data_IF_568555273942
#
_entry.id   IF_568555273942
#
_cell.length_a   1.000
_cell.length_b   1.000
_cell.length_c   1.000
_cell.angle_alpha   90.00
_cell.angle_beta   90.00
_cell.angle_gamma   90.00
#
_symmetry.space_group_name_H-M   'P 1'
#
loop_
_entity.id
_entity.type
_entity.pdbx_description
1 polymer ?
#
# COMPACT_ATOMS: atom_id res chain seq x y z
N UNK A 1 -18.70 3.57 -1.66
CA UNK A 1 -17.19 2.56 -1.49
C UNK A 1 -16.69 2.68 0.23
N UNK A 2 -17.30 2.00 0.83
CA UNK A 2 -17.06 1.66 2.42
C UNK A 2 -15.72 1.62 2.66
N UNK A 3 -15.41 1.70 3.83
CA UNK A 3 -13.86 1.84 4.36
C UNK A 3 -13.23 0.66 4.28
N UNK A 4 -12.58 0.16 2.94
CA UNK A 4 -11.67 -0.82 3.04
C UNK A 4 -10.31 -0.87 2.56
N UNK A 5 -9.67 0.46 3.60
CA UNK A 5 -8.70 0.20 3.55
C UNK A 5 -8.00 0.44 5.17
N UNK A 6 -8.55 0.64 6.24
CA UNK A 6 -8.60 0.81 7.32
C UNK A 6 -6.84 0.73 7.82
N UNK A 7 -6.15 0.01 7.60
CA UNK A 7 -4.57 -0.39 7.61
C UNK A 7 -4.08 0.75 7.21
N UNK A 8 -4.13 1.14 5.32
CA UNK A 8 -3.88 2.42 4.90
C UNK A 8 -4.15 3.51 5.36
N UNK A 9 -5.10 3.92 5.66
CA UNK A 9 -5.66 5.19 6.61
C UNK A 9 -4.97 5.05 8.16
N UNK A 10 -4.86 4.10 8.84
CA UNK A 10 -4.50 3.98 10.16
C UNK A 10 -2.57 4.66 9.95
N UNK A 11 -1.96 3.88 9.00
CA UNK A 11 -0.75 4.26 8.75
C UNK A 11 -0.14 6.05 8.46
N UNK A 12 -1.07 6.15 7.31
CA UNK A 12 -0.78 7.63 6.60
C UNK A 12 -1.14 8.16 8.02
N UNK A 13 -2.09 8.08 8.89
CA UNK A 13 -2.09 8.81 10.36
C UNK A 13 -0.91 9.01 11.05
N UNK A 14 0.04 7.99 10.98
CA UNK A 14 1.33 7.80 11.66
C UNK A 14 2.50 8.17 10.90
N UNK A 15 2.48 8.85 9.62
CA UNK A 15 3.48 9.54 8.63
C UNK A 15 4.75 9.80 9.09
N UNK A 16 4.69 10.53 10.23
CA UNK A 16 5.68 10.89 11.97
C UNK A 16 6.38 10.08 12.53
N UNK A 17 5.73 8.92 12.44
CA UNK A 17 6.40 7.81 13.20
C UNK A 17 7.47 6.88 12.28
N UNK A 18 7.47 7.11 10.63
CA UNK A 18 8.02 6.50 9.42
C UNK A 18 8.92 7.46 8.84
N UNK A 19 9.66 8.63 8.91
CA UNK A 19 10.91 9.67 8.69
C UNK A 19 11.32 8.87 6.78
N UNK A 20 11.69 8.01 7.43
CA UNK A 20 12.56 7.16 6.07
C UNK A 20 11.23 6.97 4.48
N UNK A 21 10.00 6.99 5.22
CA UNK A 21 9.15 6.46 4.29
C UNK A 21 8.44 7.88 3.81
N UNK A 22 8.89 8.82 3.93
CA UNK A 22 8.37 10.27 3.35
C UNK A 22 6.30 10.56 2.74
N UNK A 23 5.88 9.88 3.90
CA UNK A 23 4.19 9.96 3.94
C UNK A 23 3.81 11.22 4.01
N UNK A 24 4.73 12.03 4.28
CA UNK A 24 3.89 13.78 4.23
C UNK A 24 2.94 14.41 3.30
N UNK A 25 2.99 13.81 2.29
CA UNK A 25 2.49 14.35 0.95
C UNK A 25 1.44 13.59 0.36
N UNK A 26 0.99 12.96 1.09
CA UNK A 26 -0.02 11.32 0.24
C UNK A 26 -1.05 10.98 0.35
N UNK A 27 -1.65 11.85 1.87
CA UNK A 27 -2.47 11.57 2.55
C UNK A 27 -4.25 12.31 1.93
N UNK A 28 -4.42 11.90 0.53
CA UNK A 28 -5.23 12.29 -0.26
C UNK A 28 -6.59 11.06 -0.23
N UNK A 29 -6.18 9.95 -0.42
CA UNK A 29 -7.33 8.70 -0.21
C UNK A 29 -8.41 8.46 0.83
N UNK A 30 -8.03 9.62 1.98
CA UNK A 30 -8.20 9.29 3.41
C UNK A 30 -8.99 10.37 4.34
N UNK A 31 -9.78 10.61 2.97
CA UNK A 31 -11.15 11.28 3.57
C UNK A 31 -12.35 10.78 4.25
N UNK A 32 -12.45 9.84 5.25
CA UNK A 32 -13.71 9.64 6.00
C UNK A 32 -14.29 10.39 7.28
N UNK A 33 -14.95 10.66 6.68
CA UNK A 33 -16.30 10.80 7.18
C UNK A 33 -16.43 11.15 8.93
N UNK A 34 -15.24 11.87 9.84
CA UNK A 34 -15.47 12.79 10.91
C UNK A 34 -14.71 11.39 12.31
N UNK A 35 -14.50 10.42 11.92
CA UNK A 35 -13.29 9.65 12.99
C UNK A 35 -12.22 10.84 13.18
N UNK A 36 -11.63 11.13 14.64
CA UNK A 36 -10.30 11.81 14.45
C UNK A 36 -9.34 11.29 14.14
N UNK A 37 -7.96 11.91 13.93
CA UNK A 37 -6.68 11.13 13.53
C UNK A 37 -6.41 10.89 14.65
N UNK A 38 -6.48 10.65 15.91
CA UNK A 38 -6.47 10.17 17.35
C UNK A 38 -6.21 8.88 17.52
N UNK A 39 -7.62 8.45 17.37
CA UNK A 39 -8.03 6.61 17.38
C UNK A 39 -7.33 6.16 16.29
N UNK A 40 -7.33 6.36 15.38
CA UNK A 40 -6.37 5.87 13.84
C UNK A 40 -5.09 5.67 14.03
N UNK A 41 -4.08 6.74 15.27
CA UNK A 41 -2.81 6.33 15.81
C UNK A 41 -2.92 5.39 16.50
N UNK A 42 -3.49 5.50 17.77
CA UNK A 42 -3.36 4.60 18.98
C UNK A 42 -3.88 3.07 18.20
N UNK A 43 -5.00 2.93 17.25
CA UNK A 43 -4.82 1.83 16.66
C UNK A 43 -3.68 1.16 15.84
N UNK A 44 -2.84 2.34 14.95
CA UNK A 44 -1.57 1.64 14.39
C UNK A 44 -0.93 1.26 14.77
N UNK A 45 -0.52 1.79 16.33
CA UNK A 45 0.45 1.44 17.48
C UNK A 45 0.05 0.14 17.68
N UNK A 46 -0.98 -0.37 17.73
CA UNK A 46 -1.44 -1.63 18.38
C UNK A 46 -1.33 -2.77 17.35
N UNK A 47 -1.48 -2.20 15.72
CA UNK A 47 -1.33 -3.28 14.94
C UNK A 47 -0.14 -3.83 14.81
N UNK A 48 0.90 -2.59 14.73
CA UNK A 48 2.02 -2.81 14.20
C UNK A 48 2.85 -3.27 15.67
N UNK A 49 2.61 -3.46 16.78
CA UNK A 49 2.71 -4.49 17.94
C UNK A 49 2.85 -6.01 17.68
N UNK A 50 1.32 -5.87 17.41
CA UNK A 50 1.31 -7.10 17.45
C UNK A 50 1.85 -8.16 16.21
N UNK A 51 2.00 -7.00 14.75
CA UNK A 51 2.79 -7.99 13.86
C UNK A 51 4.03 -8.03 13.67
N UNK A 52 4.93 -7.31 14.76
CA UNK A 52 6.16 -7.11 15.41
C UNK A 52 6.46 -9.10 16.15
N UNK A 53 5.13 -9.00 17.29
CA UNK A 53 5.25 -9.93 18.20
C UNK A 53 5.21 -11.32 17.35
N UNK A 54 4.56 -10.90 16.13
CA UNK A 54 4.19 -12.40 15.65
C UNK A 54 4.65 -12.56 14.42
N UNK A 55 5.69 -11.86 13.57
CA UNK A 55 6.46 -12.10 12.85
C UNK A 55 7.86 -11.38 12.82
N UNK A 56 8.19 -11.08 13.76
CA UNK A 56 9.55 -10.34 14.23
C UNK A 56 9.13 -8.83 13.58
N UNK A 57 10.74 -8.11 14.13
CA UNK A 57 11.12 -6.61 14.29
C UNK A 57 10.88 -6.41 12.11
N UNK A 58 11.91 -7.32 11.63
CA UNK A 58 11.87 -6.91 10.20
C UNK A 58 10.90 -7.35 9.10
N UNK A 59 10.46 -8.47 9.58
CA UNK A 59 9.02 -8.82 8.27
C UNK A 59 7.85 -7.63 8.91
N UNK A 60 7.71 -7.26 10.03
CA UNK A 60 6.65 -6.36 10.49
C UNK A 60 6.86 -5.10 9.49
N UNK A 61 8.67 -5.09 9.87
CA UNK A 61 8.84 -3.55 8.77
C UNK A 61 8.92 -3.60 7.72
N UNK A 62 8.61 -4.76 6.97
CA UNK A 62 8.49 -5.06 5.56
C UNK A 62 6.82 -5.38 4.87
N UNK A 63 6.23 -5.68 5.89
CA UNK A 63 4.59 -5.06 5.66
C UNK A 63 4.51 -3.74 5.93
N UNK A 64 4.94 -2.86 6.87
CA UNK A 64 4.61 -1.35 6.40
C UNK A 64 5.21 -0.75 5.34
N UNK A 65 6.47 -1.08 5.26
CA UNK A 65 7.00 -0.78 3.69
C UNK A 65 6.41 -1.11 2.47
N UNK A 66 5.55 -2.24 2.23
CA UNK A 66 4.58 -2.69 1.59
C UNK A 66 3.69 -1.57 1.82
N UNK A 67 3.18 -1.68 2.38
CA UNK A 67 1.67 -0.68 3.00
C UNK A 67 2.03 0.70 2.51
N UNK A 68 2.94 0.81 2.72
CA UNK A 68 3.28 2.92 2.53
C UNK A 68 3.85 2.76 0.35
N UNK A 69 4.35 1.54 0.16
CA UNK A 69 4.25 1.63 -1.03
C UNK A 69 2.87 1.44 -1.89
N UNK A 70 1.50 1.02 -1.40
CA UNK A 70 0.51 0.95 -2.02
C UNK A 70 0.01 2.56 -1.65
N UNK A 71 0.48 2.87 -0.31
CA UNK A 71 -0.23 4.24 -0.57
C UNK A 71 0.21 5.15 -1.28
N UNK A 72 1.40 4.97 -1.81
CA UNK A 72 2.08 5.79 -3.24
C UNK A 72 1.63 5.59 -4.33
N UNK A 73 1.06 4.16 -4.83
CA UNK A 73 0.73 3.99 -6.11
C UNK A 73 -0.88 5.18 -5.56
N UNK A 74 -1.92 5.07 -4.65
CA UNK A 74 -2.44 5.46 -5.15
C UNK A 74 -2.39 6.83 -5.48
N UNK A 75 -1.47 7.53 -4.90
CA UNK A 75 -1.25 9.08 -5.80
C UNK A 75 -0.22 9.08 -6.96
N UNK A 76 0.25 8.10 -7.46
CA UNK A 76 1.28 7.74 -8.50
C UNK A 76 0.54 8.27 -9.67
N UNK A 77 1.19 9.62 -10.17
CA UNK A 77 0.42 10.36 -11.86
C UNK A 77 0.33 9.33 -12.58
N UNK A 78 -0.80 9.47 -13.68
CA UNK A 78 -1.23 8.88 -14.31
C UNK A 78 -0.52 9.46 -15.85
N UNK A 79 -0.12 10.91 -15.65
CA UNK A 79 0.64 10.75 -16.76
C UNK A 79 3.14 10.37 -16.41
N UNK A 80 3.12 9.52 -17.29
CA UNK A 80 4.64 9.25 -17.00
C UNK A 80 5.33 10.49 -16.79
N UNK A 81 5.22 11.85 -17.41
CA UNK A 81 6.32 12.87 -17.80
C UNK A 81 5.97 13.39 -15.95
N UNK A 82 4.92 13.62 -15.66
CA UNK A 82 4.65 14.26 -13.80
C UNK A 82 5.20 12.94 -13.19
N UNK A 83 5.55 11.66 -13.46
CA UNK A 83 5.44 10.77 -12.28
C UNK A 83 6.73 10.32 -12.27
N UNK A 84 7.60 11.18 -13.02
CA UNK A 84 9.25 11.33 -12.93
C UNK A 84 9.53 12.44 -12.43
N UNK A 85 8.83 13.88 -12.35
CA UNK A 85 9.10 15.16 -11.70
C UNK A 85 9.15 15.49 -10.41
N UNK A 86 7.97 14.23 -9.98
CA UNK A 86 7.71 14.63 -8.53
C UNK A 86 8.36 13.22 -7.05
N UNK A 87 9.17 12.68 -7.95
CA UNK A 87 9.93 11.61 -7.00
C UNK A 87 8.97 10.33 -6.30
N UNK A 88 7.50 10.46 -7.05
CA UNK A 88 6.15 9.74 -6.67
C UNK A 88 6.63 8.02 -7.08
N UNK A 89 7.53 8.18 -8.35
CA UNK A 89 7.81 6.76 -8.42
C UNK A 89 8.92 6.04 -8.20
N UNK A 90 9.98 7.08 -8.03
CA UNK A 90 11.04 6.07 -7.10
C UNK A 90 10.36 5.72 -5.61
N UNK A 91 9.78 6.96 -5.21
CA UNK A 91 9.31 6.28 -3.68
C UNK A 91 8.77 4.79 -3.71
N UNK A 92 7.84 4.57 -4.43
CA UNK A 92 6.71 3.75 -4.75
C UNK A 92 7.21 2.29 -5.43
N UNK A 93 8.53 2.43 -5.85
CA UNK A 93 9.64 1.32 -6.22
C UNK A 93 10.11 0.91 -5.22
N UNK A 94 11.01 1.84 -4.15
CA UNK A 94 11.87 2.05 -3.25
C UNK A 94 10.66 1.13 -2.09
N UNK A 95 9.84 1.22 -2.39
CA UNK A 95 8.75 0.58 -0.88
C UNK A 95 7.99 -0.25 -1.30
N UNK A 96 7.99 -1.08 -2.79
CA UNK A 96 7.49 -1.90 -3.01
C UNK A 96 8.98 -3.27 -3.49
N UNK A 97 10.27 -2.91 -3.07
CA UNK A 97 11.09 -3.56 -3.86
C UNK A 97 10.93 -3.98 -5.38
N UNK A 98 10.79 -3.39 -6.24
CA UNK A 98 10.32 -3.32 -7.53
C UNK A 98 11.78 -2.28 -8.30
N UNK A 99 11.94 -2.66 -9.91
CA UNK A 99 12.87 -1.60 -10.52
C UNK A 99 11.70 -0.64 -11.50
N UNK A 100 12.81 0.69 -11.04
CA UNK A 100 11.50 1.99 -11.73
C UNK A 100 11.34 1.05 -13.27
N UNK A 101 12.26 0.15 -13.99
CA UNK A 101 12.09 -0.14 -15.73
C UNK A 101 11.07 -0.90 -15.19
N UNK A 102 10.48 -1.77 -14.36
CA UNK A 102 9.19 -3.16 -14.26
C UNK A 102 8.10 -1.86 -13.67
N UNK A 103 8.05 -1.02 -12.84
CA UNK A 103 7.15 -0.27 -12.90
C UNK A 103 6.65 0.83 -14.13
N UNK A 104 7.69 1.48 -14.94
CA UNK A 104 7.17 2.19 -15.78
C UNK A 104 6.76 1.07 -17.05
N UNK A 105 7.18 0.00 -17.09
CA UNK A 105 6.78 -1.14 -17.84
C UNK A 105 5.75 -1.25 -17.91
N UNK A 106 4.76 -1.57 -17.05
CA UNK A 106 3.74 -1.93 -16.35
C UNK A 106 2.40 -1.08 -16.30
N UNK A 107 2.86 0.23 -15.52
CA UNK A 107 1.87 1.25 -16.25
C UNK A 107 1.98 2.14 -17.34
N UNK A 108 3.11 2.29 -17.76
CA UNK A 108 2.88 3.61 -18.74
C UNK A 108 3.27 2.78 -20.08
N UNK A 109 3.70 1.95 -20.36
CA UNK A 109 4.00 0.72 -21.77
C UNK A 109 3.01 -0.19 -22.01
N UNK A 110 2.45 -0.10 -23.02
CA UNK A 110 1.55 -1.26 -24.19
C UNK A 110 2.38 -1.96 -25.23
N UNK A 111 2.30 -2.92 -24.99
CA UNK A 111 3.05 -4.14 -26.11
C UNK A 111 1.78 -4.41 -27.03
N UNK A 112 1.09 -3.81 -28.17
CA UNK A 112 0.44 -4.00 -29.28
C UNK A 112 1.40 -5.01 -29.98
N UNK A 113 1.38 -6.05 -30.24
CA UNK A 113 2.12 -6.86 -31.12
C UNK A 113 3.44 -6.77 -31.02
N UNK A 114 4.57 -6.42 -31.81
CA UNK A 114 5.79 -5.84 -31.49
C UNK A 114 6.05 -4.26 -31.28
N UNK A 115 4.90 -3.26 -31.66
CA UNK A 115 4.97 -2.12 -30.84
C UNK A 115 4.70 -1.70 -29.34
N UNK A 116 5.81 -0.61 -29.39
CA UNK A 116 5.46 -0.19 -27.62
C UNK A 116 5.08 0.82 -27.78
N UNK A 117 3.78 1.17 -26.96
CA UNK A 117 2.95 2.39 -26.96
C UNK A 117 3.12 2.83 -25.45
N UNK A 118 3.00 3.99 -25.41
CA UNK A 118 2.30 4.86 -24.20
C UNK A 118 1.00 4.03 -23.89
N UNK A 119 0.59 3.98 -22.46
CA UNK A 119 -0.54 3.68 -22.18
C UNK A 119 -1.28 5.33 -21.80
N UNK A 120 -2.80 5.10 -21.96
CA UNK A 120 -3.73 6.10 -21.68
C UNK A 120 -3.42 6.67 -19.86
N UNK A 121 -4.08 7.97 -20.04
CA UNK A 121 -4.33 8.11 -18.57
C UNK A 121 -5.40 6.99 -17.34
N UNK A 122 -6.41 7.30 -18.46
CA UNK A 122 -7.68 5.73 -17.88
C UNK A 122 -7.00 5.05 -18.09
N UNK A 123 -6.10 3.93 -18.55
CA UNK A 123 -5.72 2.50 -18.41
C UNK A 123 -4.26 2.54 -17.40
N UNK A 124 -4.06 3.27 -17.35
CA UNK A 124 -2.67 3.79 -16.00
C UNK A 124 -3.65 3.80 -15.16
N UNK A 125 -4.42 4.79 -14.54
CA UNK A 125 -5.39 4.57 -13.35
C UNK A 125 -6.22 3.17 -13.59
N UNK A 126 -6.44 2.49 -13.88
CA UNK A 126 -7.00 1.32 -14.23
C UNK A 126 -6.21 0.50 -13.90
N UNK A 127 -5.04 0.18 -13.96
CA UNK A 127 -3.67 -0.61 -14.18
C UNK A 127 -3.81 -0.33 -11.96
N UNK A 128 -3.39 0.63 -11.79
CA UNK A 128 -3.16 1.43 -10.49
C UNK A 128 -4.34 0.55 -9.76
N UNK A 129 -5.18 0.72 -10.03
CA UNK A 129 -6.61 0.38 -8.91
C UNK A 129 -6.45 -0.73 -8.65
N UNK A 130 -6.11 -1.89 -9.96
CA UNK A 130 -6.30 -3.06 -9.92
C UNK A 130 -5.17 -3.74 -8.91
N UNK A 131 -4.08 -2.98 -9.64
CA UNK A 131 -2.70 -3.82 -8.25
C UNK A 131 -2.97 -2.87 -6.97
N UNK A 132 -3.07 -2.03 -6.68
CA UNK A 132 -3.67 -1.65 -5.13
C UNK A 132 -4.91 -2.73 -4.78
N UNK A 133 -6.32 -3.12 -5.49
CA UNK A 133 -7.35 -4.25 -4.92
C UNK A 133 -6.18 -5.58 -4.36
N UNK A 134 -5.27 -5.80 -5.90
CA UNK A 134 -4.61 -7.33 -5.67
C UNK A 134 -3.63 -7.19 -4.71
N UNK A 135 -2.37 -6.09 -4.37
CA UNK A 135 -1.38 -6.19 -2.92
C UNK A 135 -2.42 -6.10 -1.91
N UNK A 136 -3.28 -5.27 -1.59
CA UNK A 136 -3.91 -5.10 -0.43
C UNK A 136 -4.63 -6.56 -0.12
N UNK A 137 -5.61 -7.09 -1.47
CA UNK A 137 -6.02 -8.18 -1.39
C UNK A 137 -4.87 -9.41 -0.86
N UNK A 138 -3.39 -9.21 -1.00
CA UNK A 138 -2.86 -10.56 -1.12
C UNK A 138 -2.01 -10.09 0.75
N UNK A 139 -1.61 -9.06 0.98
CA UNK A 139 -1.68 -8.90 2.38
C UNK A 139 -2.68 -9.28 3.29
N UNK A 140 -3.29 -9.15 3.60
CA UNK A 140 -4.85 -9.27 3.52
C UNK A 140 -5.31 -10.70 3.71
N UNK A 141 -4.75 -11.71 2.59
CA UNK A 141 -5.35 -13.23 2.22
C UNK A 141 -4.16 -14.03 2.59
N UNK A 142 -4.37 -13.52 4.06
CA UNK A 142 -4.41 -14.98 5.23
C UNK A 142 -5.79 -15.86 5.02
N UNK A 143 -5.94 -16.07 3.80
CA UNK A 143 -7.20 -16.86 3.72
C UNK A 143 -7.21 -17.31 5.23
N UNK A 144 -8.65 -17.05 5.34
CA UNK A 144 -10.01 -18.26 6.16
C UNK A 144 -10.21 -19.08 5.50
N UNK A 145 -9.09 -20.24 5.54
CA UNK A 145 -9.43 -21.50 4.74
C UNK A 145 -8.74 -22.32 5.56
N UNK A 146 -9.66 -23.02 6.32
CA UNK A 146 -9.50 -24.18 6.63
C UNK A 146 -8.54 -24.93 8.13
N UNK A 147 -7.76 -23.93 8.39
CA UNK A 147 -7.33 -24.39 10.00
C UNK A 147 -7.47 -23.43 10.93
N UNK A 148 -8.58 -22.79 11.55
CA UNK A 148 -8.96 -21.87 12.55
C UNK A 148 -8.81 -23.18 13.57
N UNK A 149 -8.03 -23.42 14.30
CA UNK A 149 -7.94 -24.19 15.51
C UNK A 149 -8.65 -23.46 16.11
N UNK A 150 -9.61 -23.57 16.93
CA UNK A 150 -9.94 -22.79 18.24
C UNK A 150 -9.27 -22.52 19.30
N UNK A 151 -8.74 -21.25 19.71
CA UNK A 151 -8.44 -20.72 20.70
C UNK A 151 -9.72 -21.19 21.80
N UNK A 152 -9.47 -22.60 22.23
CA UNK A 152 -10.06 -23.07 23.46
C UNK A 152 -9.54 -24.50 23.88
N UNK A 153 -8.71 -24.47 24.13
CA UNK A 153 -8.16 -25.52 25.55
C UNK A 153 -6.58 -25.17 25.71
N UNK A 154 -6.37 -23.90 26.93
CA UNK A 154 -5.27 -23.51 26.83
C UNK A 154 -6.47 -23.19 28.50
N UNK A 155 -6.89 -24.00 29.40
CA UNK A 155 -7.45 -24.07 30.41
C UNK A 155 -8.38 -25.31 31.03
N UNK A 156 -7.86 -26.12 31.85
CA UNK A 156 -7.62 -27.54 32.52
C UNK A 156 -6.87 -28.66 32.07
#
# INVERSE_FOLDING_TARGET
>A
MHSNFAALQQLASCADDYPDLHLDKHILLCNDNGTGIGPKKAEWHSTIRALQNLLGPEQASEVVRTLAGILYLTTLPTDRSRAAEDGTLEITVSCLGLSTEVVQSYFYERKIGNDKMLAYPAQVQTSRDNLICHLNSKIFQVSWNDKCVPLRSLGD
#
